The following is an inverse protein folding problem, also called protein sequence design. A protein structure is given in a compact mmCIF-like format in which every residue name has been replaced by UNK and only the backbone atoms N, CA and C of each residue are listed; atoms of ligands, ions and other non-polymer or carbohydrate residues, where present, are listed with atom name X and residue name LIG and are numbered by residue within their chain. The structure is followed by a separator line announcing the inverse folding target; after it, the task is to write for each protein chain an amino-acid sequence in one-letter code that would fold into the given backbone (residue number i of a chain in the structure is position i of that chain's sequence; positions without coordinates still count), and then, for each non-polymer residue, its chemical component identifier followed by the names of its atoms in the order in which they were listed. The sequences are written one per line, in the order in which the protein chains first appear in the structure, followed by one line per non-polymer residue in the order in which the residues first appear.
data_IF_767327945063
#
_entry.id   IF_767327945063
#
_cell.length_a   1.000
_cell.length_b   1.000
_cell.length_c   1.000
_cell.angle_alpha   90.00
_cell.angle_beta   90.00
_cell.angle_gamma   90.00
#
_symmetry.space_group_name_H-M   'P 1'
#
loop_
_entity.id
_entity.type
_entity.pdbx_description
1 polymer ?
#
# COMPACT_ATOMS: atom_id res chain seq x y z
N UNK A 1 -14.08 3.17 31.40
CA UNK A 1 -13.33 3.48 31.62
C UNK A 1 -13.17 5.30 31.61
N UNK A 2 -13.32 6.19 32.52
CA UNK A 2 -13.26 7.56 32.23
C UNK A 2 -11.68 7.79 33.10
N UNK A 3 -11.18 8.13 32.20
CA UNK A 3 -9.37 8.58 33.05
C UNK A 3 -9.99 9.94 34.16
N UNK A 4 -9.19 9.92 34.83
CA UNK A 4 -8.90 10.59 35.87
C UNK A 4 -8.19 11.36 35.25
N UNK A 5 -8.55 12.82 35.16
CA UNK A 5 -7.67 14.00 34.09
C UNK A 5 -6.40 14.56 35.28
N UNK A 6 -5.91 14.30 36.62
CA UNK A 6 -4.83 14.70 37.30
C UNK A 6 -4.57 13.75 37.88
N UNK A 7 -4.45 12.36 37.62
CA UNK A 7 -3.75 11.85 37.58
C UNK A 7 -2.17 11.73 37.06
N UNK A 8 -1.04 11.83 37.37
CA UNK A 8 0.55 11.80 37.37
C UNK A 8 0.19 10.90 35.39
N UNK A 9 0.21 10.98 34.21
CA UNK A 9 0.22 10.26 32.77
C UNK A 9 1.44 9.24 33.06
N UNK A 10 1.58 8.38 33.38
CA UNK A 10 2.60 7.01 33.34
C UNK A 10 2.28 7.19 31.89
N UNK A 11 3.74 6.97 31.20
CA UNK A 11 3.82 7.20 29.43
C UNK A 11 3.17 5.95 28.61
N UNK A 12 1.76 5.99 28.30
CA UNK A 12 1.40 5.25 27.49
C UNK A 12 2.10 3.81 27.93
N UNK A 13 3.71 3.56 27.26
CA UNK A 13 4.50 2.33 26.95
C UNK A 13 4.77 1.76 28.44
N UNK A 14 4.97 2.72 29.61
CA UNK A 14 5.31 1.85 31.24
C UNK A 14 3.97 1.57 31.15
N UNK A 15 3.09 2.30 31.14
CA UNK A 15 1.13 1.16 31.40
C UNK A 15 1.34 -0.01 30.83
N UNK A 16 1.38 0.09 29.86
CA UNK A 16 1.30 -1.22 29.13
C UNK A 16 2.18 -2.37 29.24
N UNK A 17 3.56 -2.12 29.80
CA UNK A 17 4.51 -2.88 30.12
C UNK A 17 4.73 -3.50 31.45
N UNK A 18 3.83 -2.60 32.61
CA UNK A 18 3.47 -2.64 33.89
C UNK A 18 2.02 -4.04 33.83
N UNK A 19 1.22 -3.96 32.98
CA UNK A 19 0.47 -4.95 32.55
C UNK A 19 0.90 -6.91 32.75
N UNK A 20 2.29 -6.53 32.25
CA UNK A 20 2.65 -7.63 32.05
C UNK A 20 2.46 -8.88 31.08
N UNK A 21 1.45 -8.51 30.45
CA UNK A 21 0.88 -9.57 29.60
C UNK A 21 1.59 -10.45 28.90
N UNK A 22 1.45 -11.75 29.64
CA UNK A 22 2.52 -13.28 28.65
C UNK A 22 1.25 -14.14 28.98
N UNK A 23 1.40 -15.11 27.55
CA UNK A 23 0.67 -16.18 27.36
C UNK A 23 0.86 -16.74 25.95
N UNK A 24 0.10 -17.16 25.38
CA UNK A 24 -0.14 -17.47 23.84
C UNK A 24 -0.64 -16.46 22.60
N UNK A 25 0.27 -16.22 21.92
CA UNK A 25 0.23 -15.12 20.55
C UNK A 25 -0.71 -15.87 20.03
N UNK A 26 -2.10 -14.80 19.41
CA UNK A 26 -2.88 -15.16 18.26
C UNK A 26 -2.74 -13.78 17.45
N UNK A 27 -2.86 -13.66 16.15
CA UNK A 27 -2.60 -13.19 15.05
C UNK A 27 -3.31 -13.54 14.07
N UNK A 28 -4.57 -12.08 13.76
CA UNK A 28 -5.39 -11.98 12.33
C UNK A 28 -5.00 -10.66 11.98
N UNK A 29 -5.70 -10.84 10.77
CA UNK A 29 -5.27 -9.52 10.14
C UNK A 29 -7.08 -9.11 9.42
N UNK A 30 -7.23 -8.34 9.12
CA UNK A 30 -8.25 -7.48 8.62
C UNK A 30 -8.26 -6.22 7.62
N UNK A 31 -8.02 -6.04 6.23
CA UNK A 31 -7.46 -5.15 6.16
C UNK A 31 -6.27 -4.60 5.74
N UNK A 32 -5.81 -3.18 6.69
CA UNK A 32 -4.57 -2.84 6.44
C UNK A 32 -4.80 -2.85 7.89
N UNK A 33 -5.35 -3.72 9.22
CA UNK A 33 -5.18 -3.56 10.49
C UNK A 33 -4.81 -5.05 10.73
N UNK A 34 -3.69 -4.94 11.82
CA UNK A 34 -3.27 -6.81 12.10
C UNK A 34 -3.69 -6.27 13.71
N UNK A 35 -3.82 -7.56 14.33
CA UNK A 35 -4.66 -8.08 15.70
C UNK A 35 -3.92 -8.51 15.99
N UNK A 36 -3.35 -8.72 17.24
CA UNK A 36 -2.19 -9.52 18.36
C UNK A 36 -3.22 -9.77 19.57
N UNK A 37 -3.62 -11.00 20.24
CA UNK A 37 -4.19 -11.66 21.13
C UNK A 37 -3.41 -12.35 22.09
N UNK A 38 -3.51 -12.33 23.34
CA UNK A 38 -2.76 -12.61 24.29
C UNK A 38 -3.16 -12.75 25.34
N UNK A 39 -3.87 -13.91 25.72
CA UNK A 39 -5.11 -14.18 26.90
C UNK A 39 -6.38 -13.51 26.66
N UNK A 40 -6.69 -12.51 27.60
CA UNK A 40 -7.85 -11.31 27.92
C UNK A 40 -7.55 -10.28 27.16
N UNK A 41 -6.65 -9.86 26.73
CA UNK A 41 -5.65 -8.06 26.34
C UNK A 41 -5.62 -8.47 24.32
N UNK A 42 -6.19 -7.82 23.82
CA UNK A 42 -5.99 -7.45 22.24
C UNK A 42 -4.80 -6.19 22.06
N UNK A 43 -4.08 -6.37 21.06
CA UNK A 43 -2.97 -5.05 20.53
C UNK A 43 -3.69 -5.00 19.15
N UNK A 44 -4.74 -4.07 18.65
CA UNK A 44 -4.62 -4.15 17.73
C UNK A 44 -4.00 -2.79 17.10
N UNK A 45 -3.45 -2.63 15.67
CA UNK A 45 -2.35 -1.90 15.06
C UNK A 45 -2.68 -1.58 13.74
N UNK A 46 -3.03 -0.31 13.13
CA UNK A 46 -3.02 0.32 12.21
C UNK A 46 -1.75 0.71 11.49
N UNK A 47 -1.19 -0.61 10.43
CA UNK A 47 -0.22 -0.15 9.18
C UNK A 47 -0.32 0.60 8.65
N UNK A 48 0.36 1.86 9.02
CA UNK A 48 0.50 3.29 8.17
C UNK A 48 1.44 3.07 6.82
N UNK A 49 1.81 4.15 6.40
CA UNK A 49 2.83 3.76 5.16
C UNK A 49 4.06 3.15 5.05
N UNK A 50 5.00 3.43 6.77
CA UNK A 50 6.15 2.73 6.52
C UNK A 50 6.14 1.86 7.67
N UNK A 51 5.00 1.18 8.08
CA UNK A 51 4.79 -0.15 9.40
C UNK A 51 5.50 -1.09 8.79
N UNK A 52 6.49 -1.92 9.67
CA UNK A 52 6.76 -3.26 9.36
C UNK A 52 6.66 -4.12 10.57
N UNK A 53 6.45 -5.69 10.21
CA UNK A 53 6.52 -6.35 11.17
C UNK A 53 8.29 -7.56 10.73
N UNK A 54 9.00 -7.76 11.19
CA UNK A 54 9.90 -8.45 11.57
C UNK A 54 10.16 -9.26 12.43
N UNK A 55 10.60 -10.61 12.07
CA UNK A 55 10.96 -11.93 13.62
C UNK A 55 12.17 -11.79 14.00
N UNK A 56 13.34 -11.55 14.65
CA UNK A 56 14.42 -11.19 14.97
C UNK A 56 14.86 -12.32 16.20
N UNK A 57 15.86 -12.93 15.89
CA UNK A 57 16.29 -13.81 17.58
C UNK A 57 16.03 -13.33 18.93
N UNK A 58 15.82 -13.90 19.38
CA UNK A 58 15.44 -13.37 20.95
C UNK A 58 17.32 -12.25 21.73
N UNK A 59 18.01 -12.85 21.69
CA UNK A 59 19.26 -12.47 21.47
C UNK A 59 19.32 -11.27 20.50
N UNK A 60 19.45 -10.80 19.77
CA UNK A 60 19.47 -10.06 18.88
C UNK A 60 18.42 -8.80 19.12
N UNK A 61 17.52 -9.34 19.60
CA UNK A 61 16.80 -7.92 20.08
C UNK A 61 17.29 -7.32 21.48
N UNK A 62 17.85 -8.06 22.15
CA UNK A 62 17.98 -7.63 23.43
C UNK A 62 19.67 -7.09 23.17
N UNK A 63 20.43 -7.04 22.45
CA UNK A 63 21.60 -6.16 21.67
C UNK A 63 21.20 -5.29 21.14
N UNK A 64 20.42 -5.28 20.55
CA UNK A 64 19.88 -3.82 19.94
C UNK A 64 19.20 -3.08 20.67
N UNK A 65 18.35 -2.99 21.33
CA UNK A 65 17.66 -2.33 22.52
C UNK A 65 18.52 -1.90 23.61
N UNK A 66 19.91 -2.38 23.74
CA UNK A 66 20.43 -2.00 25.27
C UNK A 66 21.67 -1.38 24.34
N UNK A 67 21.89 -0.86 22.99
CA UNK A 67 22.67 0.06 22.73
C UNK A 67 21.73 1.63 22.76
N UNK A 68 22.79 2.57 23.10
CA UNK A 68 21.98 4.30 23.28
C UNK A 68 20.92 4.30 22.04
N UNK A 69 19.98 4.91 22.47
CA UNK A 69 19.17 5.56 21.62
C UNK A 69 19.91 6.52 20.41
N UNK A 70 19.66 7.25 19.30
CA UNK A 70 20.31 7.62 18.13
C UNK A 70 19.05 8.80 17.94
N UNK A 71 18.91 9.89 17.96
CA UNK A 71 17.92 11.20 17.36
C UNK A 71 17.71 10.64 15.65
N UNK A 72 16.19 10.84 15.52
CA UNK A 72 16.01 10.75 13.96
C UNK A 72 14.52 11.49 14.31
N UNK A 73 15.17 12.75 12.99
CA UNK A 73 14.49 13.63 13.38
C UNK A 73 13.53 14.40 14.68
N UNK A 74 12.86 15.29 14.52
CA UNK A 74 12.49 16.21 15.72
C UNK A 74 11.59 15.09 16.71
N UNK A 75 11.08 14.25 16.53
CA UNK A 75 9.72 13.15 17.33
C UNK A 75 10.47 11.45 17.19
N UNK A 76 11.44 11.12 16.59
CA UNK A 76 12.11 9.89 16.60
C UNK A 76 13.45 9.37 17.03
N UNK A 77 12.88 8.50 17.70
CA UNK A 77 14.38 7.63 18.38
C UNK A 77 14.30 6.38 17.83
N UNK A 78 15.51 5.42 17.68
CA UNK A 78 15.80 4.88 17.12
C UNK A 78 17.16 4.14 17.36
N UNK A 79 17.27 2.74 17.46
CA UNK A 79 18.71 2.07 17.77
C UNK A 79 19.46 1.35 16.57
N UNK A 80 20.97 2.17 16.60
CA UNK A 80 21.76 1.53 15.98
C UNK A 80 22.23 -0.04 16.45
N UNK A 81 22.12 -0.64 14.93
CA UNK A 81 21.83 -2.20 14.84
C UNK A 81 23.78 -2.89 14.54
N UNK A 82 24.04 -4.13 14.84
CA UNK A 82 25.06 -3.85 14.92
C UNK A 82 25.48 -5.05 13.24
N UNK A 83 26.70 -4.59 13.12
CA UNK A 83 27.49 -4.61 11.83
C UNK A 83 27.25 -6.31 11.20
N UNK A 84 27.14 -7.19 12.44
CA UNK A 84 27.20 -8.60 12.49
C UNK A 84 25.82 -8.90 12.17
N UNK A 85 24.74 -8.09 12.14
CA UNK A 85 23.33 -8.51 11.88
C UNK A 85 23.02 -8.15 10.50
N UNK A 86 23.34 -7.60 9.44
CA UNK A 86 23.20 -6.75 8.48
C UNK A 86 23.72 -7.70 6.99
N UNK A 87 22.96 -7.73 6.25
CA UNK A 87 23.51 -8.25 4.90
C UNK A 87 22.70 -7.61 3.72
N UNK A 88 23.45 -5.96 3.13
CA UNK A 88 23.25 -5.02 2.75
C UNK A 88 23.99 -3.54 2.58
N UNK A 89 23.77 -2.72 1.70
CA UNK A 89 24.30 -1.48 2.53
C UNK A 89 24.89 -0.85 3.01
N UNK A 90 25.75 0.05 3.09
CA UNK A 90 26.95 -0.08 4.40
C UNK A 90 26.09 1.54 5.25
N UNK A 91 25.35 1.76 4.81
CA UNK A 91 24.42 3.78 5.43
C UNK A 91 23.66 3.28 6.26
N UNK A 92 23.92 4.12 7.40
CA UNK A 92 22.66 4.22 8.63
C UNK A 92 21.90 3.18 9.04
N UNK A 93 22.65 2.53 9.82
CA UNK A 93 22.26 1.27 10.55
C UNK A 93 21.55 1.52 11.12
N UNK A 94 19.82 2.05 11.31
CA UNK A 94 19.11 2.52 12.54
C UNK A 94 17.83 1.90 12.47
N UNK A 95 17.15 1.53 13.82
CA UNK A 95 16.02 0.53 13.70
C UNK A 95 14.80 1.35 14.53
N UNK A 96 13.67 2.01 14.42
CA UNK A 96 13.10 2.70 15.06
C UNK A 96 11.71 1.16 15.74
N UNK A 97 12.09 0.89 16.78
CA UNK A 97 11.26 -0.38 17.53
C UNK A 97 10.34 0.36 18.34
N UNK A 98 9.06 0.26 17.67
CA UNK A 98 7.84 0.66 18.30
C UNK A 98 7.74 0.08 19.64
N UNK A 99 7.45 -1.52 19.30
CA UNK A 99 6.91 -2.17 20.20
C UNK A 99 7.64 -3.38 19.78
N UNK A 100 7.51 -4.47 20.66
CA UNK A 100 8.18 -5.83 20.73
C UNK A 100 7.07 -6.69 21.30
N UNK A 101 6.96 -8.10 20.67
CA UNK A 101 6.06 -9.14 21.11
C UNK A 101 7.43 -10.30 21.26
N UNK A 102 8.11 -10.58 22.89
CA UNK A 102 8.97 -10.98 23.23
C UNK A 102 8.87 -12.88 23.28
N UNK A 103 9.42 -13.43 22.69
CA UNK A 103 9.33 -15.15 22.84
C UNK A 103 10.85 -15.46 23.45
N UNK A 104 10.88 -16.75 24.62
CA UNK A 104 12.22 -17.39 24.75
C UNK A 104 13.48 -17.52 23.41
N UNK A 105 12.47 -17.67 22.11
CA UNK A 105 13.44 -18.14 20.87
C UNK A 105 13.52 -16.91 19.58
N UNK A 106 12.44 -16.13 19.68
CA UNK A 106 12.40 -15.15 18.68
C UNK A 106 11.36 -13.90 19.21
N UNK A 107 12.30 -12.88 18.93
CA UNK A 107 11.11 -11.36 19.41
C UNK A 107 10.33 -10.98 17.76
N UNK A 108 9.11 -10.64 17.86
CA UNK A 108 8.22 -10.14 16.68
C UNK A 108 8.53 -8.61 16.99
N UNK A 109 9.36 -7.81 16.46
CA UNK A 109 9.65 -6.73 16.30
C UNK A 109 8.65 -5.61 15.41
N UNK A 110 7.90 -3.99 15.80
CA UNK A 110 7.34 -3.55 15.18
C UNK A 110 8.25 -2.23 14.74
N UNK A 111 8.31 -1.98 13.49
CA UNK A 111 9.49 -1.18 13.29
C UNK A 111 8.40 -0.18 12.23
N UNK A 112 8.85 1.07 12.65
CA UNK A 112 7.95 2.14 12.15
C UNK A 112 8.95 3.81 12.35
N UNK A 113 9.50 4.20 10.92
CA UNK A 113 10.50 5.09 10.94
C UNK A 113 9.94 6.53 10.92
N UNK A 114 8.68 6.57 10.73
CA UNK A 114 7.94 8.08 10.82
C UNK A 114 6.46 8.09 12.14
N UNK A 115 7.00 7.27 12.62
CA UNK A 115 6.31 7.28 14.58
C UNK A 115 4.98 7.52 14.33
N UNK A 116 4.44 7.20 12.88
CA UNK A 116 2.89 7.06 12.76
C UNK A 116 2.15 6.04 12.95
N UNK A 117 2.50 4.46 13.18
CA UNK A 117 1.89 3.52 13.78
C UNK A 117 0.74 4.14 15.29
N UNK A 118 -0.25 3.53 14.54
CA UNK A 118 -1.07 3.40 15.66
C UNK A 118 -1.32 2.52 16.42
N UNK A 119 -1.56 2.12 18.01
CA UNK A 119 -1.65 0.86 18.71
C UNK A 119 -3.11 1.25 19.29
N UNK A 120 -3.62 0.00 19.74
CA UNK A 120 -5.53 0.32 20.47
C UNK A 120 -5.06 -1.34 21.04
N UNK A 121 -5.02 -0.61 22.47
CA UNK A 121 -4.90 -1.85 23.42
C UNK A 121 -6.10 -1.83 23.99
N UNK A 122 -6.69 -3.37 24.23
CA UNK A 122 -7.78 -3.29 24.26
C UNK A 122 -8.25 -4.60 25.09
N UNK A 123 -9.10 -4.60 26.62
CA UNK A 123 -9.34 -5.73 27.27
C UNK A 123 -10.74 -6.27 27.47
N UNK A 124 -10.91 -7.69 27.30
CA UNK A 124 -11.90 -8.51 27.00
C UNK A 124 -11.76 -9.57 28.26
N UNK A 125 -13.54 -9.13 29.04
CA UNK A 125 -14.28 -9.51 30.26
C UNK A 125 -13.73 -11.19 30.10
N UNK A 126 -14.26 -11.93 29.21
CA UNK A 126 -13.73 -13.10 29.26
C UNK A 126 -12.50 -13.43 28.55
N UNK A 127 -11.84 -14.22 28.67
CA UNK A 127 -10.45 -15.02 28.22
C UNK A 127 -11.02 -15.57 26.37
N UNK A 128 -9.82 -15.07 26.00
CA UNK A 128 -10.22 -15.19 24.60
C UNK A 128 -9.79 -16.72 24.38
N UNK A 129 -10.92 -16.68 23.57
CA UNK A 129 -10.49 -18.22 22.67
C UNK A 129 -10.41 -18.43 20.85
N UNK A 130 -9.49 -18.94 20.11
CA UNK A 130 -9.15 -18.97 18.88
C UNK A 130 -10.44 -19.16 17.92
N UNK A 131 -11.34 -19.36 18.43
CA UNK A 131 -12.80 -19.29 17.43
C UNK A 131 -13.24 -17.73 17.55
N UNK A 132 -13.27 -17.25 18.73
CA UNK A 132 -13.35 -15.42 18.56
C UNK A 132 -13.12 -14.52 17.81
N UNK A 133 -11.84 -14.91 17.05
CA UNK A 133 -10.77 -14.58 16.11
C UNK A 133 -11.38 -14.92 14.90
N UNK A 134 -12.35 -15.91 14.46
CA UNK A 134 -13.15 -16.24 13.05
C UNK A 134 -14.12 -14.77 12.77
N UNK A 135 -14.32 -14.44 11.64
CA UNK A 135 -15.05 -13.88 10.78
C UNK A 135 -16.61 -14.45 11.31
N UNK A 136 -17.36 -14.11 11.30
CA UNK A 136 -18.71 -14.50 12.07
C UNK A 136 -18.88 -14.67 13.09
N UNK A 137 -17.67 -14.34 14.18
CA UNK A 137 -17.88 -14.66 15.43
C UNK A 137 -18.38 -13.09 16.29
N UNK A 138 -19.40 -13.28 17.70
CA UNK A 138 -19.77 -12.08 18.06
C UNK A 138 -18.95 -10.66 18.40
N UNK A 139 -17.45 -11.06 18.33
CA UNK A 139 -17.00 -9.95 18.81
C UNK A 139 -15.82 -9.42 17.46
N UNK A 140 -16.06 -10.65 16.69
CA UNK A 140 -15.40 -9.98 15.66
C UNK A 140 -15.11 -9.10 14.62
N UNK A 141 -16.59 -8.15 14.37
CA UNK A 141 -16.84 -7.16 14.57
C UNK A 141 -16.23 -5.58 15.31
N UNK A 142 -16.16 -5.86 16.76
CA UNK A 142 -15.47 -5.07 17.73
C UNK A 142 -14.02 -4.97 17.69
N UNK A 143 -13.11 -6.21 17.03
CA UNK A 143 -11.98 -6.50 17.21
C UNK A 143 -11.20 -5.32 16.11
N UNK A 144 -11.63 -4.86 14.99
CA UNK A 144 -11.52 -3.67 14.35
C UNK A 144 -12.30 -2.74 14.31
N UNK A 145 -11.11 -1.76 13.53
CA UNK A 145 -12.30 0.00 13.71
C UNK A 145 -13.43 -0.15 12.99
N UNK A 146 -14.54 0.60 13.56
CA UNK A 146 -15.74 0.87 13.19
C UNK A 146 -16.11 1.13 11.62
N UNK A 147 -14.65 2.29 11.19
CA UNK A 147 -14.60 2.44 9.82
C UNK A 147 -14.22 1.54 8.98
N UNK A 148 -14.00 0.22 9.30
CA UNK A 148 -13.27 -0.32 8.11
C UNK A 148 -14.48 -1.39 8.00
N UNK A 149 -14.75 -1.98 6.50
CA UNK A 149 -15.24 -2.67 6.46
C UNK A 149 -14.77 -4.07 6.46
N UNK A 150 -15.76 -5.48 5.67
CA UNK A 150 -15.41 -6.57 5.53
C UNK A 150 -14.24 -6.59 4.59
N UNK A 151 -13.47 -7.77 4.54
CA UNK A 151 -12.62 -8.20 3.35
C UNK A 151 -13.22 -9.48 2.13
N UNK A 152 -12.96 -9.62 1.12
CA UNK A 152 -13.41 -10.61 0.43
C UNK A 152 -12.70 -12.04 0.85
N UNK A 153 -11.25 -11.89 0.91
CA UNK A 153 -10.94 -12.98 1.32
C UNK A 153 -10.59 -13.77 2.52
N UNK A 154 -12.15 -12.72 3.46
CA UNK A 154 -12.42 -13.43 4.85
C UNK A 154 -13.37 -13.55 5.45
N UNK A 155 -14.46 -12.42 4.53
CA UNK A 155 -16.26 -12.30 4.72
C UNK A 155 -16.32 -11.84 3.36
N UNK A 156 -16.93 -13.19 2.53
CA UNK A 156 -17.13 -12.92 1.29
C UNK A 156 -18.31 -12.53 1.19
N UNK A 157 -19.78 -13.17 1.42
CA UNK A 157 -20.35 -12.33 1.93
C UNK A 157 -21.01 -11.07 2.40
N UNK A 158 -20.47 -10.56 3.49
CA UNK A 158 -20.77 -9.47 4.21
C UNK A 158 -19.95 -8.47 2.69
N UNK A 159 -18.75 -8.48 2.61
CA UNK A 159 -17.90 -7.97 1.82
C UNK A 159 -19.33 -7.36 0.16
N UNK A 160 -19.76 -8.26 -0.28
CA UNK A 160 -20.72 -8.18 -1.45
C UNK A 160 -22.20 -7.61 -0.87
N UNK A 161 -22.42 -7.63 0.42
CA UNK A 161 -23.15 -7.34 0.88
C UNK A 161 -23.13 -5.72 1.32
N UNK A 162 -21.52 -5.41 1.80
CA UNK A 162 -21.62 -3.80 1.78
C UNK A 162 -21.11 -3.12 0.23
N UNK A 163 -20.43 -3.99 -0.41
CA UNK A 163 -21.16 -3.43 -2.04
C UNK A 163 -22.21 -3.13 -2.17
N UNK A 164 -23.12 -4.21 -2.51
CA UNK A 164 -24.88 -3.47 -2.52
C UNK A 164 -25.12 -2.36 -1.87
N UNK A 165 -24.42 -2.38 -0.64
CA UNK A 165 -25.53 -1.16 0.41
C UNK A 165 -24.82 -0.04 -0.17
N UNK A 166 -23.33 0.26 -0.39
CA UNK A 166 -22.33 1.40 -1.31
C UNK A 166 -23.29 1.80 -2.42
N UNK A 167 -23.73 0.37 -3.57
CA UNK A 167 -24.14 0.94 -4.58
C UNK A 167 -25.56 1.09 -4.15
N UNK A 168 -26.47 0.96 -3.50
CA UNK A 168 -28.07 1.74 -3.64
C UNK A 168 -27.64 3.17 -2.84
N UNK A 169 -26.60 3.36 -1.95
CA UNK A 169 -26.27 4.73 -1.48
C UNK A 169 -26.14 5.90 -2.80
N UNK A 170 -24.89 4.95 -3.58
CA UNK A 170 -24.34 6.28 -4.29
C UNK A 170 -25.47 6.12 -5.49
N UNK A 171 -26.49 5.33 -5.78
CA UNK A 171 -27.79 5.52 -6.53
C UNK A 171 -28.40 6.75 -5.99
N UNK A 172 -28.35 6.86 -4.58
CA UNK A 172 -29.32 8.43 -4.22
C UNK A 172 -28.73 9.26 -4.14
N UNK A 173 -27.40 9.50 -4.38
CA UNK A 173 -26.30 10.75 -4.59
C UNK A 173 -25.75 10.91 -6.23
N UNK A 174 -26.67 10.98 -6.68
CA UNK A 174 -26.49 11.12 -8.80
C UNK A 174 -25.48 12.27 -8.89
N UNK A 175 -24.99 13.30 -8.10
CA UNK A 175 -24.40 14.70 -8.19
C UNK A 175 -22.66 14.37 -7.24
N UNK A 176 -22.58 13.11 -7.01
CA UNK A 176 -21.48 12.84 -6.59
C UNK A 176 -20.01 13.31 -7.62
N UNK A 177 -19.74 14.00 -7.57
CA UNK A 177 -17.92 14.02 -8.57
C UNK A 177 -16.83 13.74 -7.86
N UNK A 178 -16.91 12.86 -6.76
CA UNK A 178 -16.06 11.73 -6.28
C UNK A 178 -15.59 10.60 -7.51
N UNK A 179 -14.05 10.39 -8.40
CA UNK A 179 -13.48 9.72 -8.89
C UNK A 179 -14.15 8.31 -8.23
N UNK A 180 -13.80 7.40 -8.52
CA UNK A 180 -13.61 5.70 -8.20
C UNK A 180 -12.57 5.64 -7.58
N UNK A 181 -11.26 6.05 -7.91
CA UNK A 181 -10.18 5.68 -7.58
C UNK A 181 -10.20 6.88 -5.95
N UNK A 182 -10.16 8.16 -5.88
CA UNK A 182 -10.44 8.40 -4.74
C UNK A 182 -11.56 7.77 -3.47
N UNK A 183 -12.96 7.30 -4.24
CA UNK A 183 -13.77 6.29 -3.42
C UNK A 183 -13.21 5.44 -2.78
N UNK A 184 -12.28 4.73 -3.38
CA UNK A 184 -11.49 3.46 -2.74
C UNK A 184 -10.56 3.81 -2.17
N UNK A 185 -9.96 4.25 -1.89
CA UNK A 185 -9.32 5.12 -1.03
C UNK A 185 -10.04 5.29 0.66
N UNK A 186 -10.93 6.33 0.53
CA UNK A 186 -11.49 6.59 1.29
C UNK A 186 -12.70 6.13 2.07
N UNK A 187 -13.48 5.35 1.25
CA UNK A 187 -15.22 4.67 2.22
C UNK A 187 -13.87 3.25 2.22
N UNK A 188 -13.35 3.27 3.56
CA UNK A 188 -12.25 1.75 4.17
C UNK A 188 -13.92 1.36 4.30
N UNK A 189 -14.91 1.69 5.09
CA UNK A 189 -15.78 0.68 5.11
C UNK A 189 -16.28 -0.12 4.24
N UNK A 190 -16.25 0.17 2.75
CA UNK A 190 -17.03 -0.68 1.39
C UNK A 190 -15.37 -1.34 0.93
N UNK A 191 -14.20 -1.03 1.15
CA UNK A 191 -12.78 -1.14 0.18
C UNK A 191 -12.01 -0.96 1.26
N UNK A 192 -12.13 -1.78 1.91
CA UNK A 192 -11.37 -2.14 3.50
C UNK A 192 -9.99 -2.36 2.95
N UNK A 193 -8.89 -2.28 2.95
CA UNK A 193 -7.47 -2.65 2.58
C UNK A 193 -6.82 -1.54 1.63
N UNK A 194 -8.15 -1.69 0.34
CA UNK A 194 -7.79 -0.61 -0.89
C UNK A 194 -6.66 0.62 -0.54
N UNK A 195 -5.63 0.83 -0.85
CA UNK A 195 -4.49 1.71 -1.26
C UNK A 195 -4.65 2.47 -2.10
N UNK A 196 -3.94 2.76 -2.71
CA UNK A 196 -3.34 3.67 -4.00
C UNK A 196 -2.64 2.46 -4.86
N UNK A 197 -1.92 1.89 -4.36
CA UNK A 197 -1.56 0.69 -5.68
C UNK A 197 -2.94 -0.33 -5.62
N UNK A 198 -3.56 -0.71 -4.95
CA UNK A 198 -4.41 -1.85 -4.98
C UNK A 198 -6.14 -0.55 -6.04
N UNK A 199 -6.25 -0.22 -5.47
CA UNK A 199 -6.87 1.38 -6.52
C UNK A 199 -7.24 1.05 -7.83
N UNK A 200 -5.36 1.11 -7.78
CA UNK A 200 -4.94 1.47 -9.31
C UNK A 200 -4.86 0.34 -10.05
N UNK A 201 -4.17 -0.91 -9.56
CA UNK A 201 -4.62 -2.26 -10.05
C UNK A 201 -5.72 -2.74 -10.55
N UNK A 202 -6.40 -2.33 -9.93
CA UNK A 202 -8.00 -3.44 -9.71
C UNK A 202 -8.48 -2.57 -10.51
N UNK A 203 -8.95 -1.00 -11.05
CA UNK A 203 -8.94 -0.18 -11.79
C UNK A 203 -8.64 -0.76 -13.12
N UNK A 204 -7.71 -1.11 -13.31
CA UNK A 204 -6.78 -1.32 -14.50
C UNK A 204 -7.05 -2.71 -15.04
N UNK A 205 -7.46 -3.93 -13.90
CA UNK A 205 -8.14 -4.96 -14.22
C UNK A 205 -9.68 -5.03 -14.75
N UNK A 206 -10.37 -3.91 -14.00
CA UNK A 206 -11.89 -3.78 -14.49
C UNK A 206 -11.86 -3.23 -16.01
N UNK A 207 -10.89 -2.59 -16.41
CA UNK A 207 -10.86 -1.79 -17.40
C UNK A 207 -11.69 -0.84 -17.32
N UNK A 208 -11.41 0.04 -15.90
CA UNK A 208 -11.83 1.60 -15.77
C UNK A 208 -11.18 2.28 -15.24
N UNK A 209 -11.45 3.48 -15.95
CA UNK A 209 -10.33 4.79 -15.87
C UNK A 209 -10.94 5.11 -14.79
N UNK A 210 -9.48 5.53 -13.54
CA UNK A 210 -9.53 5.81 -12.27
C UNK A 210 -10.50 7.24 -12.06
N UNK A 211 -10.13 8.29 -12.71
CA UNK A 211 -11.04 9.17 -12.71
C UNK A 211 -12.76 9.71 -12.78
N UNK A 212 -13.50 8.29 -13.26
CA UNK A 212 -14.42 7.63 -13.29
C UNK A 212 -15.00 7.85 -12.80
N UNK A 213 -16.35 8.69 -12.37
CA UNK A 213 -17.56 8.91 -10.71
C UNK A 213 -17.80 7.42 -10.47
N UNK A 214 -17.57 7.31 -9.05
CA UNK A 214 -17.87 6.31 -8.67
C UNK A 214 -19.29 6.15 -8.71
N UNK A 215 -20.37 7.16 -9.33
CA UNK A 215 -21.65 7.02 -9.23
C UNK A 215 -21.89 5.97 -10.72
N UNK A 216 -21.26 6.51 -11.45
CA UNK A 216 -21.44 6.17 -13.21
C UNK A 216 -21.42 4.34 -12.79
N UNK A 217 -20.55 3.96 -11.92
CA UNK A 217 -20.12 2.70 -11.86
C UNK A 217 -21.16 1.74 -10.91
N UNK A 218 -21.79 2.54 -10.37
CA UNK A 218 -22.81 2.05 -9.26
C UNK A 218 -24.25 2.40 -10.10
N UNK A 219 -24.45 2.71 -11.00
CA UNK A 219 -25.67 3.10 -12.02
C UNK A 219 -25.95 2.01 -12.89
N UNK A 220 -24.45 1.79 -13.85
CA UNK A 220 -24.39 1.46 -15.00
C UNK A 220 -24.17 -0.18 -14.63
N UNK A 221 -25.06 -1.10 -14.84
CA UNK A 221 -24.75 -2.60 -14.84
C UNK A 221 -23.82 -3.51 -14.83
N UNK A 222 -23.16 -3.05 -16.47
CA UNK A 222 -22.07 -3.28 -17.44
C UNK A 222 -20.85 -3.06 -16.08
N UNK A 223 -20.60 -1.67 -15.85
CA UNK A 223 -19.99 -1.41 -14.92
C UNK A 223 -19.57 -1.41 -13.70
N UNK A 224 -20.64 -1.89 -13.25
CA UNK A 224 -20.76 -2.41 -11.97
C UNK A 224 -19.98 -3.71 -11.47
N UNK A 225 -20.96 -4.88 -12.89
CA UNK A 225 -20.43 -6.27 -12.67
C UNK A 225 -18.54 -6.48 -13.32
N UNK A 226 -18.33 -5.85 -13.93
CA UNK A 226 -16.68 -5.55 -14.03
C UNK A 226 -15.89 -4.95 -12.75
N UNK A 227 -16.44 -4.56 -12.05
CA UNK A 227 -15.95 -3.80 -11.26
C UNK A 227 -15.66 -4.77 -10.12
N UNK A 228 -16.83 -5.09 -9.71
CA UNK A 228 -17.28 -6.23 -8.42
C UNK A 228 -16.06 -7.26 -8.65
N UNK A 229 -16.23 -8.13 -10.18
CA UNK A 229 -15.59 -9.52 -10.85
C UNK A 229 -13.77 -8.41 -10.42
N UNK A 230 -13.15 -7.46 -10.95
CA UNK A 230 -12.24 -7.72 -10.67
C UNK A 230 -11.88 -7.29 -9.12
N UNK A 231 -12.75 -6.61 -8.59
CA UNK A 231 -12.61 -6.66 -6.64
C UNK A 231 -12.08 -8.01 -6.48
N UNK A 232 -12.92 -9.46 -6.56
CA UNK A 232 -13.06 -10.48 -6.37
C UNK A 232 -11.69 -11.22 -6.95
N UNK A 233 -11.45 -11.46 -8.02
CA UNK A 233 -10.38 -11.96 -9.01
C UNK A 233 -9.13 -11.44 -8.37
N UNK A 234 -9.06 -9.68 -8.19
CA UNK A 234 -7.32 -8.98 -7.61
C UNK A 234 -7.30 -10.02 -5.73
N UNK A 235 -8.28 -10.03 -5.08
CA UNK A 235 -8.41 -10.57 -3.77
C UNK A 235 -8.05 -11.81 -3.67
N UNK A 236 -8.70 -12.57 -4.64
CA UNK A 236 -8.11 -14.01 -4.96
C UNK A 236 -6.94 -14.46 -4.84
N UNK A 237 -5.91 -13.44 -6.44
CA UNK A 237 -4.93 -13.77 -7.18
C UNK A 237 -3.85 -13.12 -6.05
N UNK A 238 -4.56 -11.94 -5.25
CA UNK A 238 -3.19 -11.82 -3.70
C UNK A 238 -3.11 -13.22 -2.60
N UNK A 239 -4.76 -13.54 -2.55
CA UNK A 239 -4.61 -14.82 -1.26
C UNK A 239 -4.04 -15.89 -1.64
N UNK A 240 -3.77 -16.67 -3.30
CA UNK A 240 -3.30 -17.26 -3.93
C UNK A 240 -1.73 -17.06 -3.37
N UNK A 241 -1.20 -16.14 -4.34
CA UNK A 241 0.31 -15.67 -3.98
C UNK A 241 0.76 -15.85 -2.48
N UNK A 242 -0.22 -15.11 -1.43
CA UNK A 242 0.17 -15.08 0.28
C UNK A 242 0.40 -16.53 0.50
N UNK A 243 -0.45 -17.55 0.02
CA UNK A 243 -0.53 -18.88 0.53
C UNK A 243 0.46 -19.91 -0.26
N UNK A 244 1.00 -19.34 -1.41
CA UNK A 244 2.48 -20.16 -2.19
C UNK A 244 3.61 -19.84 -1.20
N UNK A 245 3.98 -20.74 -0.55
CA UNK A 245 5.73 -20.48 -0.25
C UNK A 245 6.82 -20.58 -0.92
N UNK A 246 6.27 -20.90 -2.20
CA UNK A 246 7.49 -21.25 -3.90
C UNK A 246 6.87 -19.71 -4.22
N UNK A 247 5.74 -18.69 -3.71
CA UNK A 247 5.72 -16.94 -4.77
C UNK A 247 6.25 -16.33 -3.44
N UNK A 248 6.18 -16.51 -2.27
CA UNK A 248 6.63 -15.45 -1.50
C UNK A 248 7.48 -16.19 -0.14
N UNK A 249 8.69 -15.85 -0.18
CA UNK A 249 9.44 -16.59 1.01
C UNK A 249 9.55 -16.04 2.27
N UNK A 250 8.69 -16.51 3.28
CA UNK A 250 8.71 -16.23 4.81
C UNK A 250 10.10 -15.44 5.33
N UNK A 251 11.01 -16.14 4.88
CA UNK A 251 12.12 -15.77 5.91
C UNK A 251 13.37 -14.42 4.47
N UNK A 252 13.62 -13.66 4.99
CA UNK A 252 14.49 -12.91 4.19
C UNK A 252 15.98 -13.52 4.20
N UNK A 253 16.40 -14.51 4.68
CA UNK A 253 17.82 -15.12 4.98
C UNK A 253 17.70 -15.28 6.07
N UNK A 254 19.78 -15.83 6.52
CA UNK A 254 19.84 -16.27 7.83
C UNK A 254 20.12 -14.89 8.67
N UNK A 255 20.14 -13.36 8.04
CA UNK A 255 20.43 -12.42 8.71
C UNK A 255 18.97 -11.43 8.76
N UNK A 256 18.78 -11.15 10.08
CA UNK A 256 17.27 -10.44 10.61
C UNK A 256 16.95 -9.58 9.41
N UNK A 257 18.22 -8.35 9.29
CA UNK A 257 17.96 -7.55 8.23
C UNK A 257 18.94 -7.55 6.92
N UNK A 258 18.50 -8.62 6.17
CA UNK A 258 18.66 -9.30 4.86
C UNK A 258 17.79 -8.60 4.05
N UNK A 259 18.11 -7.90 3.06
CA UNK A 259 17.70 -7.65 2.15
C UNK A 259 17.29 -8.95 0.79
N UNK A 260 15.99 -9.48 1.57
CA UNK A 260 15.46 -10.68 -0.02
C UNK A 260 14.74 -9.87 -1.17
N UNK A 261 16.15 -10.12 -2.27
CA UNK A 261 15.59 -8.84 -3.26
C UNK A 261 15.32 -10.21 -4.71
N UNK A 262 15.00 -11.73 -4.36
CA UNK A 262 14.19 -12.26 -4.88
C UNK A 262 12.94 -12.45 -4.43
N UNK A 263 12.32 -12.43 -3.43
CA UNK A 263 11.06 -11.70 -2.34
C UNK A 263 10.36 -10.51 -3.20
N UNK A 264 11.39 -9.77 -3.04
CA UNK A 264 10.82 -8.41 -3.59
C UNK A 264 10.58 -8.17 -4.75
N UNK A 265 10.97 -8.71 -5.96
CA UNK A 265 11.12 -9.09 -7.38
C UNK A 265 9.85 -10.06 -7.35
N UNK A 266 9.16 -10.60 -6.60
CA UNK A 266 8.27 -11.42 -6.74
C UNK A 266 7.07 -10.94 -6.46
N UNK A 267 7.18 -10.15 -5.12
CA UNK A 267 6.01 -9.28 -4.52
C UNK A 267 5.81 -7.74 -5.92
N UNK A 268 6.86 -7.44 -6.36
CA UNK A 268 6.51 -6.51 -7.48
C UNK A 268 5.56 -6.85 -8.84
N UNK A 269 6.42 -7.97 -9.07
CA UNK A 269 5.58 -8.56 -10.38
C UNK A 269 4.13 -8.68 -10.55
N UNK A 270 3.66 -8.68 -9.22
CA UNK A 270 2.15 -8.72 -8.96
C UNK A 270 1.81 -6.98 -9.29
N UNK A 271 1.98 -5.50 -9.50
CA UNK A 271 1.92 -4.75 -9.65
C UNK A 271 1.84 -4.53 -10.85
N UNK A 272 0.90 -4.41 -11.60
CA UNK A 272 0.17 -4.58 -13.02
C UNK A 272 -0.06 -3.41 -13.06
N UNK A 273 -0.24 -2.04 -12.98
CA UNK A 273 -0.45 -0.82 -13.56
C UNK A 273 0.43 0.60 -12.08
N UNK A 274 0.56 0.38 -11.17
CA UNK A 274 0.55 1.50 -10.31
C UNK A 274 2.48 1.91 -10.05
N UNK A 275 2.41 2.71 -10.74
CA UNK A 275 4.09 3.29 -10.64
C UNK A 275 4.57 2.65 -11.95
N UNK A 276 4.39 1.75 -12.73
CA UNK A 276 4.46 1.48 -13.81
C UNK A 276 4.97 1.82 -14.62
N UNK A 277 6.33 1.73 -15.61
CA UNK A 277 6.17 2.44 -16.94
C UNK A 277 5.74 1.84 -17.74
N UNK A 278 5.55 0.61 -17.70
CA UNK A 278 4.51 -0.02 -19.06
C UNK A 278 3.71 -1.35 -18.28
N UNK A 279 2.49 -1.28 -19.10
CA UNK A 279 1.63 -2.68 -18.36
C UNK A 279 1.78 -3.83 -19.58
N UNK A 280 1.58 -4.42 -18.90
CA UNK A 280 1.67 -5.67 -19.79
C UNK A 280 -0.05 -6.32 -20.07
N UNK A 281 -0.61 -6.65 -21.27
CA UNK A 281 -2.29 -6.72 -21.28
C UNK A 281 -1.76 -8.89 -22.38
N UNK A 282 -2.94 -9.23 -21.95
CA UNK A 282 -3.08 -10.16 -22.87
C UNK A 282 -4.01 -9.86 -23.85
N UNK A 283 -3.72 -11.03 -25.43
CA UNK A 283 -4.54 -10.33 -26.14
C UNK A 283 -6.10 -10.36 -25.95
N UNK A 284 -6.46 -10.78 -25.19
CA UNK A 284 -7.85 -10.90 -24.28
C UNK A 284 -8.53 -9.75 -23.51
N UNK A 285 -7.36 -9.09 -23.17
CA UNK A 285 -7.54 -7.75 -22.41
C UNK A 285 -7.49 -6.70 -23.03
N UNK A 286 -6.35 -6.89 -24.30
CA UNK A 286 -6.52 -5.81 -25.13
C UNK A 286 -7.46 -5.61 -26.22
N UNK A 287 -8.35 -6.66 -26.82
CA UNK A 287 -9.35 -6.21 -27.50
C UNK A 287 -10.59 -6.56 -26.51
N UNK A 288 -10.43 -6.43 -25.48
CA UNK A 288 -11.70 -6.13 -24.86
C UNK A 288 -11.56 -4.18 -24.84
N UNK A 289 -10.18 -4.14 -24.37
CA UNK A 289 -9.97 -2.42 -23.90
C UNK A 289 -10.23 -2.02 -25.32
N UNK A 290 -9.77 -2.29 -26.63
CA UNK A 290 -10.51 -1.61 -28.00
C UNK A 290 -11.22 -1.88 -28.30
N UNK A 291 -12.50 -2.87 -27.63
CA UNK A 291 -14.04 -2.56 -28.10
C UNK A 291 -14.67 -1.55 -27.11
N UNK A 292 -14.10 -1.20 -26.03
CA UNK A 292 -14.42 0.22 -25.06
C UNK A 292 -13.95 1.38 -25.52
N UNK A 293 -12.80 1.50 -26.39
CA UNK A 293 -12.62 2.46 -27.00
C UNK A 293 -11.46 3.04 -25.81
N UNK A 294 -10.65 2.40 -25.07
CA UNK A 294 -9.89 3.19 -24.23
C UNK A 294 -8.52 3.47 -24.50
N UNK A 295 -8.11 2.94 -25.71
CA UNK A 295 -6.99 3.19 -26.13
C UNK A 295 -6.67 4.37 -27.31
N UNK A 296 -8.03 5.15 -27.68
CA UNK A 296 -8.25 5.80 -28.71
C UNK A 296 -8.07 7.31 -28.27
N UNK A 297 -6.98 7.95 -27.90
CA UNK A 297 -6.56 9.33 -27.23
C UNK A 297 -7.77 10.32 -27.55
N UNK A 298 -8.26 10.27 -28.48
CA UNK A 298 -9.29 11.35 -29.10
C UNK A 298 -10.70 10.74 -28.49
N UNK A 299 -10.73 10.00 -28.14
CA UNK A 299 -12.42 9.45 -27.56
C UNK A 299 -12.27 9.71 -26.16
N UNK A 300 -13.51 10.02 -26.09
CA UNK A 300 -14.47 10.68 -24.81
C UNK A 300 -15.34 9.64 -24.09
N UNK A 301 -14.68 9.24 -22.96
CA UNK A 301 -15.76 8.25 -21.61
C UNK A 301 -16.82 8.59 -21.86
N UNK A 302 -18.20 7.70 -22.37
CA UNK A 302 -19.15 7.83 -21.55
C UNK A 302 -19.43 7.41 -20.34
N UNK A 303 -20.91 8.03 -19.63
CA UNK A 303 -21.10 7.22 -18.49
C UNK A 303 -21.32 5.80 -18.62
N UNK A 304 -21.14 4.97 -19.61
CA UNK A 304 -21.74 3.48 -19.32
C UNK A 304 -20.01 2.67 -19.78
N UNK A 305 -18.46 3.77 -19.69
CA UNK A 305 -17.55 3.13 -19.42
C UNK A 305 -17.14 2.89 -20.87
N UNK A 306 -17.80 2.94 -21.74
CA UNK A 306 -17.26 2.89 -23.66
C UNK A 306 -16.66 4.27 -23.75
N UNK A 307 -16.18 4.20 -24.58
CA UNK A 307 -15.29 5.75 -25.49
C UNK A 307 -16.14 5.61 -26.65
N UNK A 308 -16.56 7.03 -27.34
CA UNK A 308 -16.95 7.55 -28.04
C UNK A 308 -16.25 8.44 -28.88
N UNK A 309 -15.51 8.21 -30.38
CA UNK A 309 -14.61 8.80 -31.27
C UNK A 309 -15.62 10.47 -32.03
N UNK A 310 -15.36 10.90 -31.53
CA UNK A 310 -15.57 12.45 -31.77
C UNK A 310 -15.56 12.07 -33.96
N UNK A 311 -16.83 12.70 -34.07
CA UNK A 311 -17.06 12.13 -36.14
C UNK A 311 -15.84 12.98 -36.51
N UNK A 312 -15.30 14.22 -36.09
CA UNK A 312 -14.17 15.01 -36.57
C UNK A 312 -12.70 14.61 -36.54
N UNK A 313 -12.63 13.47 -35.38
CA UNK A 313 -11.34 13.11 -35.09
C UNK A 313 -10.71 12.38 -36.46
N UNK A 314 -9.39 12.67 -36.97
CA UNK A 314 -9.10 11.98 -37.58
C UNK A 314 -8.79 10.38 -36.99
N UNK A 315 -8.66 9.15 -37.73
CA UNK A 315 -8.48 7.92 -36.75
C UNK A 315 -6.85 7.81 -37.41
N UNK A 316 -5.93 7.49 -36.70
CA UNK A 316 -4.44 7.04 -36.19
C UNK A 316 -3.54 8.25 -35.59
N UNK A 317 -3.76 8.62 -34.40
CA UNK A 317 -2.12 8.81 -33.89
C UNK A 317 -1.37 7.63 -33.65
N UNK A 318 -0.73 7.72 -34.78
CA UNK A 318 0.38 6.06 -34.55
C UNK A 318 1.29 5.99 -33.59
N UNK A 319 1.68 7.50 -32.75
CA UNK A 319 1.79 7.08 -31.34
C UNK A 319 1.80 5.77 -30.44
N UNK A 320 0.52 5.35 -30.33
CA UNK A 320 -0.63 4.50 -29.50
C UNK A 320 0.35 3.24 -29.99
N UNK A 321 0.70 3.02 -31.18
CA UNK A 321 1.22 1.86 -32.05
C UNK A 321 2.81 1.36 -31.42
N UNK A 322 3.46 1.81 -30.59
CA UNK A 322 4.31 1.28 -29.82
C UNK A 322 4.03 -0.13 -28.93
N UNK A 323 3.32 -1.31 -29.66
CA UNK A 323 2.65 -2.64 -28.93
C UNK A 323 4.06 -3.22 -29.07
N UNK A 324 4.73 -3.55 -28.08
CA UNK A 324 5.67 -4.36 -28.44
C UNK A 324 5.47 -5.75 -28.02
N UNK A 325 5.82 -6.60 -28.85
CA UNK A 325 5.07 -7.71 -28.74
C UNK A 325 6.28 -8.41 -27.77
N UNK A 326 5.99 -8.66 -26.41
CA UNK A 326 6.22 -9.03 -25.41
C UNK A 326 6.86 -10.74 -25.54
N UNK A 327 5.76 -11.42 -26.70
CA UNK A 327 5.89 -12.74 -26.69
C UNK A 327 4.57 -13.69 -26.32
N UNK A 328 4.23 -15.01 -26.67
CA UNK A 328 3.10 -15.71 -26.15
C UNK A 328 1.99 -15.15 -25.71
N UNK A 329 1.32 -14.12 -27.16
CA UNK A 329 0.02 -13.68 -26.96
C UNK A 329 0.03 -12.20 -26.03
N UNK A 330 1.01 -11.69 -25.32
CA UNK A 330 1.10 -10.94 -24.27
C UNK A 330 1.72 -9.72 -24.71
N UNK A 331 1.09 -8.40 -24.69
CA UNK A 331 1.81 -6.89 -25.44
C UNK A 331 2.19 -6.28 -24.65
N UNK A 332 3.12 -5.33 -24.40
CA UNK A 332 3.53 -4.36 -23.40
C UNK A 332 2.92 -2.81 -24.19
N UNK A 333 2.20 -1.81 -23.34
CA UNK A 333 1.80 -0.80 -23.81
C UNK A 333 2.83 0.52 -22.49
N UNK A 334 2.37 1.54 -23.02
CA UNK A 334 3.06 2.83 -22.19
C UNK A 334 1.56 2.91 -21.19
N UNK A 335 2.33 3.08 -20.23
CA UNK A 335 1.60 3.56 -18.83
C UNK A 335 1.43 5.31 -18.40
N UNK A 336 0.43 5.93 -17.80
CA UNK A 336 0.44 7.15 -17.43
C UNK A 336 0.26 7.21 -16.04
N UNK A 337 1.01 8.29 -15.72
CA UNK A 337 0.61 9.26 -14.47
C UNK A 337 -0.88 9.77 -14.62
N UNK A 338 -1.82 10.04 -13.41
CA UNK A 338 -2.79 10.72 -13.97
C UNK A 338 -2.60 11.36 -12.65
N UNK A 339 -2.76 13.19 -12.28
CA UNK A 339 -2.76 13.35 -11.24
C UNK A 339 -4.57 14.34 -11.15
N UNK A 340 -5.51 13.62 -10.52
CA UNK A 340 -6.59 13.77 -10.35
C UNK A 340 -6.41 15.00 -8.96
N UNK A 341 -6.88 16.41 -9.69
CA UNK A 341 -6.96 17.08 -8.11
C UNK A 341 -8.44 16.87 -7.06
N UNK A 342 -8.19 17.14 -5.78
CA UNK A 342 -8.95 16.71 -5.05
C UNK A 342 -8.75 17.35 -3.70
N UNK A 343 -9.17 18.21 -4.18
CA UNK A 343 -9.61 20.13 -3.21
C UNK A 343 -7.74 20.18 -2.75
N UNK A 344 -6.89 20.20 -1.94
CA UNK A 344 -5.55 20.95 -1.77
C UNK A 344 -4.27 20.00 -2.29
N UNK A 345 -4.47 19.02 -2.16
CA UNK A 345 -3.59 17.48 -2.94
C UNK A 345 -3.83 17.18 -4.03
N UNK A 346 -3.32 16.96 -5.40
CA UNK A 346 -3.72 16.00 -5.91
C UNK A 346 -2.98 14.58 -5.87
N UNK A 347 -4.37 13.66 -5.86
CA UNK A 347 -4.37 12.36 -6.05
C UNK A 347 -3.59 11.57 -7.22
N UNK A 348 -2.38 11.40 -7.31
CA UNK A 348 -1.85 10.41 -8.16
C UNK A 348 -2.33 8.96 -8.27
N UNK A 349 -2.34 8.80 -9.30
CA UNK A 349 -3.27 7.32 -10.01
C UNK A 349 -1.82 7.00 -11.50
N UNK A 350 -2.48 6.13 -11.90
CA UNK A 350 -2.02 5.19 -12.92
C UNK A 350 -2.68 4.56 -13.78
N UNK A 351 -2.74 4.41 -15.05
CA UNK A 351 -3.53 3.80 -16.13
C UNK A 351 -2.81 3.90 -17.79
N UNK A 352 -3.04 3.04 -18.47
CA UNK A 352 -2.77 3.19 -19.60
C UNK A 352 -3.89 3.49 -20.53
N UNK A 353 -4.64 3.44 -20.52
CA UNK A 353 -5.86 4.04 -20.95
C UNK A 353 -6.12 5.45 -21.32
N UNK A 354 -6.11 5.63 -23.06
CA UNK A 354 -5.42 7.03 -23.46
C UNK A 354 -6.69 7.45 -24.12
N UNK A 355 -7.87 7.33 -24.06
CA UNK A 355 -9.28 8.08 -23.98
C UNK A 355 -9.59 9.07 -22.89
N UNK A 356 -9.96 10.01 -23.21
CA UNK A 356 -10.22 11.38 -22.56
C UNK A 356 -11.46 11.03 -21.37
N UNK A 357 -11.17 11.53 -20.59
CA UNK A 357 -11.81 11.91 -19.17
C UNK A 357 -13.18 12.30 -19.49
N UNK A 358 -14.63 11.93 -19.10
CA UNK A 358 -15.98 12.67 -19.62
C UNK A 358 -15.77 14.05 -19.22
N UNK A 359 -16.30 14.64 -19.94
CA UNK A 359 -16.64 16.35 -19.65
C UNK A 359 -16.83 16.88 -18.37
N UNK A 360 -18.25 16.05 -17.66
CA UNK A 360 -18.20 16.43 -16.28
C UNK A 360 -17.24 16.10 -15.19
N UNK A 361 -15.77 15.11 -15.46
CA UNK A 361 -14.76 14.75 -14.68
C UNK A 361 -13.69 15.96 -14.43
N UNK A 362 -13.24 15.78 -13.03
CA UNK A 362 -12.68 16.54 -12.67
C UNK A 362 -11.03 16.56 -13.47
N UNK A 363 -11.07 17.71 -13.83
CA UNK A 363 -9.63 18.06 -14.62
C UNK A 363 -8.71 17.40 -14.11
N UNK A 364 -7.42 15.93 -14.43
CA UNK A 364 -6.09 16.11 -14.43
C UNK A 364 -5.20 16.03 -15.28
N UNK A 365 -3.95 16.39 -14.67
CA UNK A 365 -2.97 16.18 -15.52
C UNK A 365 -2.55 15.02 -16.08
N UNK A 366 -1.99 14.57 -17.15
CA UNK A 366 -1.12 13.55 -17.60
C UNK A 366 -0.20 13.55 -17.98
N UNK A 367 1.19 12.69 -17.15
CA UNK A 367 2.48 12.57 -17.91
C UNK A 367 2.82 11.03 -18.10
N UNK A 368 3.62 10.81 -18.73
CA UNK A 368 4.64 9.55 -19.06
C UNK A 368 5.10 9.29 -17.01
N UNK A 369 4.75 7.82 -17.26
CA UNK A 369 5.83 7.50 -16.09
C UNK A 369 7.33 7.51 -16.35
N UNK A 370 7.75 8.30 -15.02
CA UNK A 370 9.37 8.31 -15.42
C UNK A 370 10.37 6.92 -15.27
N UNK A 371 10.28 6.68 -14.01
CA UNK A 371 10.84 5.01 -13.53
C UNK A 371 9.53 4.36 -13.47
N UNK A 372 9.99 2.82 -13.61
CA UNK A 372 9.56 1.80 -13.17
C UNK A 372 9.68 1.00 -11.72
N UNK A 373 8.35 1.42 -10.73
CA UNK A 373 8.18 0.95 -9.85
C UNK A 373 9.07 -0.86 -9.58
N UNK A 374 8.83 -1.59 -10.81
CA UNK A 374 9.31 -2.73 -10.79
C UNK A 374 11.36 -2.67 -10.61
N UNK A 375 11.71 -2.00 -11.23
CA UNK A 375 13.27 -1.64 -11.18
C UNK A 375 13.61 -1.00 -9.85
N UNK A 376 12.57 -0.35 -8.80
CA UNK A 376 12.81 0.27 -7.54
C UNK A 376 13.59 -0.71 -7.16
N UNK A 377 14.27 -1.01 -6.65
CA UNK A 377 15.11 -2.25 -5.75
C UNK A 377 15.31 -1.67 -4.50
N UNK A 378 15.33 -0.76 -4.65
CA UNK A 378 15.79 0.20 -2.89
C UNK A 378 15.13 1.68 -2.79
N UNK A 379 14.49 2.35 -3.43
CA UNK A 379 12.84 3.07 -3.33
C UNK A 379 11.86 3.33 -3.50
N UNK A 380 11.51 1.90 -2.75
CA UNK A 380 10.04 1.52 -2.93
C UNK A 380 9.44 1.32 -1.40
N UNK A 381 8.42 2.07 -0.76
CA UNK A 381 7.63 1.51 0.10
C UNK A 381 6.89 0.44 0.23
N UNK A 382 6.90 -0.35 -1.22
CA UNK A 382 5.64 -1.14 -1.43
C UNK A 382 6.37 -2.49 -1.86
N UNK A 383 5.08 -3.39 -0.87
CA UNK A 383 5.37 -4.63 -0.51
C UNK A 383 6.15 -5.15 0.85
N UNK A 384 6.25 -6.83 1.07
CA UNK A 384 6.80 -6.79 2.35
C UNK A 384 8.51 -6.65 2.45
N UNK A 385 9.21 -6.57 1.30
CA UNK A 385 10.31 -6.59 1.27
C UNK A 385 11.17 -5.70 0.83
N UNK A 386 10.84 -4.26 1.15
CA UNK A 386 11.03 -2.89 0.99
C UNK A 386 11.78 -2.27 1.58
N UNK A 387 13.46 -2.52 1.16
CA UNK A 387 14.51 -2.95 2.51
C UNK A 387 15.23 -1.47 2.70
N UNK A 388 15.43 -0.69 1.80
CA UNK A 388 16.18 0.61 2.07
C UNK A 388 15.11 1.71 3.21
N UNK A 389 13.62 1.22 3.07
CA UNK A 389 13.43 1.93 4.15
C UNK A 389 13.27 1.74 5.66
N UNK A 390 13.66 0.32 5.59
CA UNK A 390 13.99 -0.54 7.19
C UNK A 390 15.14 -0.05 7.78
N UNK A 391 16.07 0.84 6.96
CA UNK A 391 17.38 1.03 7.58
C UNK A 391 17.58 2.86 7.33
N UNK A 392 17.31 3.36 6.22
CA UNK A 392 17.87 4.58 5.88
C UNK A 392 16.81 5.67 5.29
N UNK A 393 15.43 6.14 6.18
CA UNK A 393 14.73 7.05 6.24
C UNK A 393 15.29 7.91 8.03
N UNK A 394 15.98 8.84 7.45
CA UNK A 394 16.51 10.54 8.00
C UNK A 394 16.99 10.63 6.84
N UNK A 395 16.57 11.29 5.74
CA UNK A 395 16.73 12.28 5.05
C UNK A 395 16.46 13.84 5.70
N UNK A 396 16.28 15.07 6.11
CA UNK A 396 16.15 15.75 6.74
C UNK A 396 15.72 16.40 5.49
N UNK A 397 14.10 16.72 6.04
CA UNK A 397 13.89 18.19 4.90
C UNK A 397 14.68 19.56 5.00
N UNK A 398 15.79 19.26 5.27
CA UNK A 398 16.93 20.55 5.44
C UNK A 398 17.56 20.81 4.19
N UNK A 399 16.90 20.65 2.82
CA UNK A 399 16.99 21.82 1.63
C UNK A 399 15.70 22.76 1.10
N UNK A 400 14.60 22.73 2.21
CA UNK A 400 13.55 23.93 1.92
C UNK A 400 13.84 24.94 2.56
N UNK A 401 14.79 24.90 3.88
CA UNK A 401 14.99 25.66 4.99
C UNK A 401 16.27 26.47 4.36
N UNK A 402 16.97 26.28 3.37
CA UNK A 402 18.17 27.01 3.02
C UNK A 402 17.62 27.85 1.60
N UNK A 403 16.32 28.19 1.28
CA UNK A 403 15.85 29.28 0.40
C UNK A 403 15.59 31.02 0.63
N UNK A 404 16.96 30.98 2.05
CA UNK A 404 16.87 32.22 2.47
C UNK A 404 18.52 32.91 2.62
N UNK A 405 19.52 31.93 1.95
CA UNK A 405 20.72 32.48 2.28
C UNK A 405 21.39 31.80 0.63
N UNK A 406 21.51 32.60 -0.32
CA UNK A 406 21.93 32.62 -1.75
C UNK A 406 23.08 31.79 -2.16
N UNK A 407 22.98 31.01 -2.70
CA UNK A 407 23.55 29.94 -4.30
C UNK A 407 24.93 29.95 -4.14
N UNK A 408 25.44 28.37 -4.59
CA UNK A 408 25.28 28.75 -5.71
C UNK A 408 25.29 26.84 -6.29
N UNK A 409 25.11 26.58 -7.37
CA UNK A 409 24.37 25.85 -8.21
C UNK A 409 24.96 24.63 -8.03
N UNK A 410 24.51 22.95 -8.61
CA UNK A 410 24.54 21.87 -8.85
C UNK A 410 25.71 21.31 -9.68
N UNK A 411 26.46 21.85 -10.36
CA UNK A 411 27.93 21.49 -11.01
C UNK A 411 29.11 21.63 -10.45
N UNK A 412 29.14 21.43 -8.77
CA UNK A 412 30.51 21.35 -8.44
C UNK A 412 30.87 20.05 -7.76
N UNK A 413 29.90 18.73 -7.97
CA UNK A 413 29.77 17.70 -7.63
C UNK A 413 30.11 16.46 -8.31
N UNK A 414 30.57 16.52 -9.51
CA UNK A 414 30.96 15.70 -11.05
C UNK A 414 32.63 15.23 -10.82
N UNK A 415 33.18 15.93 -9.96
CA UNK A 415 34.74 15.91 -10.25
C UNK A 415 35.30 15.54 -8.82
N UNK A 416 35.30 14.63 -8.48
CA UNK A 416 35.90 13.53 -7.17
C UNK A 416 36.57 12.49 -7.48
N UNK A 417 37.08 12.26 -8.42
CA UNK A 417 37.68 11.10 -8.82
C UNK A 417 38.20 9.89 -7.03
N UNK A 418 37.58 9.12 -6.91
CA UNK A 418 38.45 8.05 -5.97
C UNK A 418 39.83 7.83 -6.01
N UNK A 419 41.03 8.09 -5.21
CA UNK A 419 42.49 7.45 -5.84
C UNK A 419 41.90 5.95 -5.75
N UNK A 420 42.93 5.34 -6.25
CA UNK A 420 43.45 3.77 -6.78
C UNK A 420 44.48 3.75 -5.67
N UNK A 421 44.06 2.86 -4.82
CA UNK A 421 45.24 2.04 -4.70
C UNK A 421 45.34 0.94 -3.49
N UNK A 422 45.64 -0.01 -3.32
CA UNK A 422 45.92 -1.45 -3.05
C UNK A 422 47.22 -1.77 -3.62
N UNK A 423 47.76 -2.24 -3.41
CA UNK A 423 49.13 -3.12 -3.56
C UNK A 423 48.26 -4.53 -3.75
#
# INVERSE_FOLDING_TARGET
MQCDPTAPQTPPAEYINNLKITGRLHAKARGKERLFAICNSTIRTNVCITFICCVIHFSWYYTIVSRPMVPRGELGQAFSIPDEYIDGPLWDRVISIQAALIRPNWTLVFVDHNSIIQFHFMHLSPSFSPADMQPGSQIWPLLWNANHGPVYSQEPDATLAAFELWRAKMRRKPFSSASIFSTMKTYQTVFNGSGAQEATDLLFLALIHPQMLAFYICKFDCLWDRFVQANIDYDQSRMDLALSPAALPYTSGPRPFHFNSDGHKRNLSQITSYRCSNVILTADRLYKAHELGLFVPNAVIQPDGTALVPPNSVAEDPSVTTVLRAGRGKVIIPNYAIGIHAGQKDLMTYSPFTAQAGFDWTNATRSTVGADVRQDVNDTTLGLYSFRIFLVESFPAVLETSKELGTPTVNDLRHKKLPNQLP
#
